data_IF_408604110055
#
_entry.id   IF_408604110055
#
_cell.length_a   1.000
_cell.length_b   1.000
_cell.length_c   1.000
_cell.angle_alpha   90.00
_cell.angle_beta   90.00
_cell.angle_gamma   90.00
#
_symmetry.space_group_name_H-M   'P 1'
#
loop_
_entity.id
_entity.type
_entity.pdbx_description
1 polymer ?
#
# COMPACT_ATOMS: atom_id res chain seq x y z
N UNK A 1 -26.79 -21.11 67.79
CA UNK A 1 -25.82 -20.38 68.19
C UNK A 1 -24.23 -20.60 67.48
N UNK A 2 -23.04 -19.52 67.17
CA UNK A 2 -22.03 -19.68 66.34
C UNK A 2 -22.20 -18.77 64.97
N UNK A 3 -22.28 -17.33 65.47
CA UNK A 3 -21.48 -16.23 64.27
C UNK A 3 -19.89 -16.52 64.03
N UNK A 4 -19.38 -17.28 62.74
CA UNK A 4 -17.90 -17.32 62.20
C UNK A 4 -18.12 -15.77 62.15
N UNK A 5 -16.96 -14.92 62.16
CA UNK A 5 -16.23 -13.70 61.79
C UNK A 5 -15.60 -14.49 60.89
N UNK A 6 -14.98 -13.83 59.76
CA UNK A 6 -13.25 -14.28 58.51
C UNK A 6 -13.23 -12.60 58.32
N UNK A 7 -12.01 -12.97 59.07
CA UNK A 7 -10.92 -11.50 58.74
C UNK A 7 -10.68 -11.00 57.28
N UNK A 8 -10.16 -10.05 57.13
CA UNK A 8 -9.72 -9.82 55.98
C UNK A 8 -8.29 -9.55 56.45
N UNK A 9 -7.67 -10.11 55.07
CA UNK A 9 -6.08 -9.59 55.22
C UNK A 9 -5.88 -8.89 54.32
N UNK A 10 -5.33 -7.25 54.42
CA UNK A 10 -4.88 -6.62 53.69
C UNK A 10 -3.33 -6.70 53.50
N UNK A 11 -2.75 -7.67 52.24
CA UNK A 11 -1.48 -7.40 52.14
C UNK A 11 -0.96 -5.84 51.26
N UNK A 12 -0.33 -5.07 52.01
CA UNK A 12 0.01 -4.04 51.06
C UNK A 12 1.56 -4.87 50.50
N UNK A 13 1.47 -4.45 49.30
CA UNK A 13 2.78 -5.09 48.29
C UNK A 13 3.31 -3.74 48.27
N UNK A 14 4.69 -3.35 48.81
CA UNK A 14 5.90 -2.00 48.43
C UNK A 14 6.61 -2.65 47.55
N UNK A 15 6.19 -2.49 46.34
CA UNK A 15 7.63 -2.63 45.49
C UNK A 15 8.52 -1.55 45.70
N UNK A 16 9.52 -1.55 45.32
CA UNK A 16 10.99 -0.94 45.56
C UNK A 16 11.20 0.42 44.14
N UNK A 17 11.25 1.07 44.57
CA UNK A 17 11.84 2.01 43.74
C UNK A 17 12.60 2.51 43.15
N UNK A 18 13.36 2.00 43.02
CA UNK A 18 14.94 1.46 42.16
C UNK A 18 14.77 0.92 40.48
N UNK A 19 13.15 0.36 40.31
CA UNK A 19 13.41 -0.36 39.07
C UNK A 19 12.50 0.55 37.85
N UNK A 20 12.13 1.98 38.34
CA UNK A 20 11.43 2.93 37.23
C UNK A 20 12.16 3.65 36.70
N UNK A 21 13.75 3.36 37.16
CA UNK A 21 14.56 4.82 36.44
C UNK A 21 15.62 3.91 34.84
N UNK A 22 14.85 2.91 34.81
CA UNK A 22 15.90 2.03 33.61
C UNK A 22 15.05 1.73 32.73
N UNK A 23 13.51 1.78 32.71
CA UNK A 23 12.48 1.98 31.85
C UNK A 23 12.53 3.02 30.93
N UNK A 24 12.56 4.17 31.48
CA UNK A 24 12.79 5.61 30.96
C UNK A 24 13.83 5.79 29.84
N UNK A 25 14.78 5.33 30.39
CA UNK A 25 16.32 5.41 29.12
C UNK A 25 15.88 4.49 27.82
N UNK A 26 15.09 3.08 27.91
CA UNK A 26 14.71 2.13 26.60
C UNK A 26 13.94 2.87 26.11
N UNK A 27 12.87 4.00 25.99
CA UNK A 27 11.98 4.58 25.29
C UNK A 27 12.23 5.58 24.52
N UNK A 28 13.57 6.19 25.53
CA UNK A 28 14.26 7.70 24.56
C UNK A 28 15.28 7.40 23.63
N UNK A 29 15.66 6.15 23.31
CA UNK A 29 16.70 5.56 22.08
C UNK A 29 16.05 5.32 21.07
N UNK A 30 14.58 4.87 21.16
CA UNK A 30 13.38 4.61 19.86
C UNK A 30 13.28 5.73 19.22
N UNK A 31 12.89 6.74 20.19
CA UNK A 31 12.69 8.21 19.28
C UNK A 31 13.71 9.17 18.46
N UNK A 32 14.69 8.62 18.58
CA UNK A 32 16.22 9.16 17.87
C UNK A 32 16.12 9.03 15.92
N UNK A 33 15.47 7.41 16.02
CA UNK A 33 15.22 6.85 14.40
C UNK A 33 14.38 7.85 13.58
N UNK A 34 14.56 9.42 13.04
CA UNK A 34 14.18 10.05 12.33
C UNK A 34 14.56 11.24 11.31
N UNK A 35 15.70 11.65 12.22
CA UNK A 35 16.28 12.89 11.58
C UNK A 35 17.70 12.84 10.62
N UNK A 36 17.08 11.92 9.48
CA UNK A 36 18.32 12.29 8.66
C UNK A 36 17.41 12.27 7.47
N UNK A 37 18.05 13.81 6.30
CA UNK A 37 17.65 14.38 5.71
C UNK A 37 17.59 12.85 4.27
N UNK A 38 16.38 13.35 3.47
CA UNK A 38 15.88 12.35 2.40
C UNK A 38 16.53 12.08 1.59
N UNK A 39 17.56 13.27 1.04
CA UNK A 39 18.59 13.24 0.23
C UNK A 39 19.61 12.76 0.34
N UNK A 40 20.05 12.39 1.65
CA UNK A 40 21.55 11.69 1.48
C UNK A 40 21.69 10.31 1.24
N UNK A 41 20.66 9.35 1.73
CA UNK A 41 20.73 8.18 0.83
C UNK A 41 20.10 7.34 -0.06
N UNK A 42 21.80 7.45 -0.77
CA UNK A 42 21.88 7.07 -2.75
C UNK A 42 21.78 6.09 -2.80
N UNK A 43 21.04 4.94 -2.60
CA UNK A 43 21.09 3.54 -2.63
C UNK A 43 21.24 3.58 -4.46
N UNK A 44 22.17 2.76 -5.05
CA UNK A 44 22.71 2.65 -6.46
C UNK A 44 21.43 1.61 -6.76
N UNK A 45 20.46 1.63 -7.55
CA UNK A 45 19.32 0.67 -8.06
C UNK A 45 17.99 1.23 -8.62
N UNK A 46 18.28 1.61 -9.94
CA UNK A 46 16.91 2.01 -10.19
C UNK A 46 15.89 1.70 -10.05
N UNK A 47 15.39 0.58 -9.08
CA UNK A 47 14.08 0.10 -8.99
C UNK A 47 13.65 0.47 -8.06
N UNK A 48 12.20 1.33 -8.99
CA UNK A 48 11.62 2.35 -8.14
C UNK A 48 10.42 1.48 -7.27
N UNK A 49 10.66 0.26 -6.98
CA UNK A 49 10.00 -0.82 -6.44
C UNK A 49 10.68 -1.24 -5.03
N UNK A 50 11.78 -0.35 -4.89
CA UNK A 50 12.39 -1.02 -4.04
C UNK A 50 12.84 0.37 -3.04
N UNK A 51 11.78 0.24 -2.19
CA UNK A 51 11.32 1.89 -1.70
C UNK A 51 12.13 2.24 -0.13
N UNK A 52 12.52 0.77 0.05
CA UNK A 52 13.08 0.75 1.60
C UNK A 52 14.30 -0.19 1.74
N UNK A 53 15.05 0.31 2.32
CA UNK A 53 16.57 -0.42 2.35
C UNK A 53 16.86 -1.19 3.60
N UNK A 54 17.88 -2.07 3.55
CA UNK A 54 17.78 -3.55 4.37
C UNK A 54 17.88 -2.61 5.75
N UNK A 55 18.27 -1.77 6.27
CA UNK A 55 18.00 -1.24 7.41
C UNK A 55 16.71 -0.54 7.59
N UNK A 56 15.60 -0.80 6.79
CA UNK A 56 13.81 -0.30 6.93
C UNK A 56 13.37 1.10 7.13
N UNK A 57 14.68 2.03 6.66
CA UNK A 57 14.81 3.50 5.79
C UNK A 57 14.17 3.39 4.59
N UNK A 58 13.38 4.58 4.34
CA UNK A 58 12.54 4.78 3.13
C UNK A 58 13.56 5.85 2.31
N UNK A 59 13.82 5.13 1.03
CA UNK A 59 14.55 5.56 0.37
C UNK A 59 13.85 7.12 -0.61
N UNK A 60 13.53 7.67 0.10
CA UNK A 60 12.54 9.16 -0.57
C UNK A 60 12.89 9.65 -2.32
N UNK A 61 14.43 9.59 -2.44
CA UNK A 61 14.41 9.73 -3.92
C UNK A 61 14.08 8.77 -4.36
N UNK A 62 13.51 7.05 -4.66
CA UNK A 62 12.90 6.72 -5.41
C UNK A 62 11.23 7.33 -5.59
N UNK A 63 10.66 7.86 -4.43
CA UNK A 63 9.51 8.20 -4.80
C UNK A 63 9.22 9.28 -6.06
N UNK A 64 10.35 10.24 -6.49
CA UNK A 64 10.32 11.14 -7.11
C UNK A 64 10.29 10.36 -8.81
N UNK A 65 10.50 9.24 -9.01
CA UNK A 65 10.78 8.69 -10.34
C UNK A 65 9.51 8.83 -10.77
N UNK A 66 8.11 8.67 -10.33
CA UNK A 66 7.02 8.78 -10.34
C UNK A 66 5.86 9.41 -9.92
N UNK A 67 6.48 10.47 -9.03
CA UNK A 67 5.83 11.63 -8.35
C UNK A 67 7.10 13.02 -8.65
N UNK A 68 6.54 14.40 -9.04
CA UNK A 68 7.33 15.57 -9.50
C UNK A 68 7.80 15.54 -8.09
N UNK A 69 7.41 15.62 -6.92
CA UNK A 69 7.72 15.66 -5.77
C UNK A 69 7.14 14.73 -4.97
N UNK A 70 8.16 14.20 -3.36
CA UNK A 70 7.70 13.31 -2.66
C UNK A 70 6.36 13.48 -1.57
N UNK A 71 5.44 12.54 -1.91
CA UNK A 71 4.47 12.77 -1.37
C UNK A 71 3.93 12.50 0.15
N UNK A 72 3.57 13.63 0.73
CA UNK A 72 3.31 12.77 2.47
C UNK A 72 2.47 11.97 2.37
N UNK A 73 3.33 11.10 2.76
CA UNK A 73 2.32 9.28 2.59
C UNK A 73 1.21 8.99 4.22
N UNK A 74 1.48 10.28 5.38
CA UNK A 74 0.44 10.42 6.26
C UNK A 74 -0.54 10.97 5.89
N UNK A 75 -0.54 12.01 5.24
CA UNK A 75 -1.64 12.51 4.83
C UNK A 75 -2.46 12.65 3.82
N UNK A 76 -1.62 12.08 2.41
CA UNK A 76 -2.35 11.64 1.36
C UNK A 76 -3.64 10.15 2.04
N UNK A 77 -4.48 10.73 1.47
CA UNK A 77 -5.74 9.71 1.75
C UNK A 77 -6.37 9.04 0.21
N UNK A 78 -6.16 9.36 -1.09
CA UNK A 78 -6.21 8.90 -2.38
C UNK A 78 -4.66 9.22 -3.22
N UNK A 79 -5.11 9.08 -4.65
CA UNK A 79 -4.60 9.02 -5.65
C UNK A 79 -4.57 10.55 -5.95
N UNK A 80 -5.97 11.26 -5.91
CA UNK A 80 -5.99 12.66 -5.71
C UNK A 80 -5.03 13.37 -4.96
N UNK A 81 -4.64 13.02 -3.66
CA UNK A 81 -3.91 13.67 -2.88
C UNK A 81 -2.06 14.07 -3.27
N UNK A 82 -2.05 12.97 -4.61
CA UNK A 82 -0.56 13.02 -4.38
C UNK A 82 -0.15 13.49 -6.13
N UNK A 83 1.05 14.12 -6.51
CA UNK A 83 1.35 14.44 -8.21
C UNK A 83 1.95 13.24 -8.52
N UNK A 84 1.38 13.10 -9.89
CA UNK A 84 2.29 11.72 -10.83
C UNK A 84 2.44 12.72 -12.19
N UNK A 85 4.39 12.21 -12.27
CA UNK A 85 4.57 12.91 -13.53
C UNK A 85 3.72 12.57 -14.88
N UNK A 86 2.78 11.77 -15.20
CA UNK A 86 2.72 11.34 -15.93
C UNK A 86 0.93 11.64 -15.90
N UNK A 87 0.36 12.66 -15.35
CA UNK A 87 -1.19 12.93 -14.74
C UNK A 87 -2.21 12.65 -15.97
N UNK A 88 -2.36 12.47 -17.28
CA UNK A 88 -3.04 12.58 -18.52
C UNK A 88 -2.52 11.02 -19.22
N UNK A 89 -1.17 10.21 -18.34
CA UNK A 89 -1.28 8.89 -19.56
C UNK A 89 -0.06 8.66 -18.64
N UNK A 90 -0.55 7.83 -17.18
CA UNK A 90 0.23 7.08 -16.15
C UNK A 90 0.28 5.60 -16.90
N UNK A 91 -0.08 5.21 -18.08
CA UNK A 91 0.88 4.15 -18.20
C UNK A 91 1.97 4.43 -19.22
N UNK A 92 2.70 5.31 -19.76
CA UNK A 92 3.91 5.98 -20.12
C UNK A 92 4.85 5.95 -18.76
N UNK A 93 3.86 6.39 -17.83
CA UNK A 93 5.38 5.99 -16.15
C UNK A 93 5.41 4.40 -15.88
N UNK A 94 4.49 3.51 -16.10
CA UNK A 94 5.06 2.31 -15.86
C UNK A 94 5.90 1.69 -17.35
N UNK A 95 5.35 1.96 -18.40
CA UNK A 95 5.96 1.50 -19.47
C UNK A 95 7.73 1.77 -19.70
N UNK A 96 8.41 2.99 -19.05
CA UNK A 96 9.23 3.12 -19.15
C UNK A 96 10.65 2.38 -18.53
N UNK A 97 9.94 1.56 -17.86
CA UNK A 97 10.80 0.53 -17.06
C UNK A 97 10.61 -0.58 -17.11
N UNK A 98 9.21 -1.41 -17.89
CA UNK A 98 9.29 -2.77 -18.54
C UNK A 98 8.08 -2.46 -18.88
N UNK A 99 8.07 -3.88 -20.00
CA UNK A 99 6.98 -3.88 -21.21
C UNK A 99 5.45 -4.25 -20.22
N UNK A 100 4.39 -3.93 -21.09
CA UNK A 100 3.35 -5.05 -20.85
C UNK A 100 3.87 -6.43 -20.96
N UNK A 101 3.42 -7.28 -19.92
CA UNK A 101 3.37 -8.93 -19.83
C UNK A 101 1.90 -8.89 -20.35
N UNK A 102 2.04 -10.22 -21.02
CA UNK A 102 0.43 -10.95 -21.11
C UNK A 102 -0.40 -11.09 -19.79
N UNK A 103 -1.48 -10.27 -19.52
CA UNK A 103 -2.16 -10.30 -18.45
C UNK A 103 -3.98 -10.24 -18.73
N UNK A 104 -4.42 -11.45 -17.78
CA UNK A 104 -5.69 -11.45 -17.74
C UNK A 104 -6.84 -10.32 -17.84
N UNK A 105 -6.35 -8.97 -17.85
CA UNK A 105 -7.06 -7.94 -18.08
C UNK A 105 -6.73 -6.89 -19.65
N UNK A 106 -5.74 -7.91 -20.25
CA UNK A 106 -5.17 -7.23 -21.65
C UNK A 106 -5.91 -7.51 -23.06
N UNK A 107 -5.68 -7.06 -24.28
CA UNK A 107 -6.27 -7.81 -25.73
C UNK A 107 -5.80 -8.48 -25.67
N UNK A 108 -4.76 -9.31 -25.18
CA UNK A 108 -3.81 -10.58 -26.05
C UNK A 108 -4.95 -11.98 -25.46
N UNK A 109 -5.14 -11.57 -23.89
CA UNK A 109 -5.94 -12.92 -23.14
C UNK A 109 -7.11 -13.33 -24.26
N UNK A 110 -8.01 -12.55 -24.28
CA UNK A 110 -9.18 -13.19 -25.09
C UNK A 110 -8.80 -13.80 -26.23
N UNK A 111 -8.11 -13.25 -27.11
CA UNK A 111 -7.75 -13.89 -28.54
C UNK A 111 -6.54 -14.95 -28.26
N UNK A 112 -5.87 -15.32 -27.36
CA UNK A 112 -4.91 -16.12 -27.36
C UNK A 112 -5.32 -17.74 -26.53
N UNK A 113 -6.21 -17.45 -25.03
CA UNK A 113 -6.23 -18.03 -24.30
C UNK A 113 -8.15 -18.55 -24.43
N UNK A 114 -8.80 -17.75 -24.88
CA UNK A 114 -10.16 -17.87 -25.30
C UNK A 114 -10.80 -18.44 -26.46
N UNK A 115 -9.76 -18.16 -27.26
CA UNK A 115 -10.12 -18.65 -28.26
C UNK A 115 -11.46 -17.73 -29.05
N UNK A 116 -11.27 -17.26 -28.78
CA UNK A 116 -12.44 -15.45 -29.00
C UNK A 116 -11.78 -14.09 -29.14
N UNK A 117 -11.68 -13.76 -30.30
CA UNK A 117 -11.54 -12.41 -30.34
C UNK A 117 -11.73 -11.32 -29.63
N UNK A 118 -10.85 -11.12 -28.64
CA UNK A 118 -11.06 -9.63 -28.07
C UNK A 118 -11.50 -9.64 -25.91
N UNK A 119 -10.08 -10.19 -25.58
CA UNK A 119 -9.83 -9.69 -24.19
C UNK A 119 -10.32 -8.18 -23.85
N UNK A 120 -11.30 -7.54 -23.16
CA UNK A 120 -11.58 -6.24 -23.30
C UNK A 120 -10.43 -5.38 -23.03
N UNK A 121 -9.76 -4.06 -23.55
CA UNK A 121 -8.97 -3.78 -23.51
C UNK A 121 -9.21 -3.05 -21.56
N UNK A 122 -8.74 -3.10 -20.85
CA UNK A 122 -9.05 -3.05 -19.07
C UNK A 122 -8.57 -1.34 -18.95
N UNK A 123 -7.85 -0.62 -20.24
CA UNK A 123 -7.23 0.17 -19.50
C UNK A 123 -8.19 1.68 -20.58
N UNK A 124 -9.69 1.48 -20.25
CA UNK A 124 -10.92 2.15 -20.59
C UNK A 124 -11.39 2.92 -18.97
N UNK A 125 -12.38 4.19 -19.40
CA UNK A 125 -13.19 4.39 -18.83
C UNK A 125 -14.04 3.24 -17.86
N UNK A 126 -14.16 2.57 -17.21
CA UNK A 126 -15.20 1.68 -16.26
C UNK A 126 -16.46 1.84 -16.68
N UNK A 127 -17.41 1.23 -17.38
CA UNK A 127 -18.55 1.42 -17.49
C UNK A 127 -19.06 1.76 -15.78
N UNK A 128 -20.25 2.34 -15.64
CA UNK A 128 -20.48 3.05 -13.93
C UNK A 128 -20.84 1.65 -12.88
N UNK A 129 -21.68 0.68 -13.77
CA UNK A 129 -21.57 -0.34 -12.59
C UNK A 129 -20.21 -1.07 -12.24
N UNK A 130 -19.12 -0.96 -13.35
CA UNK A 130 -18.14 -1.84 -12.40
C UNK A 130 -17.07 -0.18 -11.87
N UNK A 131 -17.66 0.67 -12.54
CA UNK A 131 -16.69 1.64 -11.35
C UNK A 131 -17.80 1.58 -10.09
N UNK A 132 -18.55 1.79 -9.79
CA UNK A 132 -19.38 1.57 -8.40
C UNK A 132 -18.61 0.54 -7.91
N UNK A 133 -18.18 -0.60 -8.22
CA UNK A 133 -18.03 -1.82 -7.50
C UNK A 133 -16.16 -1.86 -6.99
N UNK A 134 -16.00 -0.98 -8.07
CA UNK A 134 -14.21 -0.15 -7.49
C UNK A 134 -14.43 0.57 -6.59
N UNK A 135 -15.35 1.34 -6.18
CA UNK A 135 -15.31 2.11 -5.29
C UNK A 135 -15.67 1.60 -4.04
N UNK A 136 -16.75 0.42 -4.02
CA UNK A 136 -16.87 -0.28 -3.06
C UNK A 136 -15.77 -1.64 -2.96
N UNK A 137 -14.99 -1.98 -3.53
CA UNK A 137 -13.91 -2.91 -3.00
C UNK A 137 -13.22 -2.25 -1.71
N UNK A 138 -13.29 -1.17 -1.40
CA UNK A 138 -12.47 -0.67 0.12
C UNK A 138 -13.14 -0.83 1.16
N UNK A 139 -14.67 -0.98 0.44
CA UNK A 139 -16.16 -1.30 2.00
C UNK A 139 -15.93 -3.21 1.84
N UNK A 140 -15.74 -3.78 0.75
CA UNK A 140 -16.35 -4.92 0.44
C UNK A 140 -14.80 -6.31 0.87
N UNK A 141 -13.70 -5.31 -0.19
CA UNK A 141 -12.61 -6.09 0.03
C UNK A 141 -11.18 -5.98 0.41
N UNK A 142 -11.59 -4.28 1.28
CA UNK A 142 -10.55 -3.84 2.15
C UNK A 142 -9.78 -3.70 1.28
N UNK A 143 -9.57 -2.99 -0.36
CA UNK A 143 -8.38 -2.59 -0.87
C UNK A 143 -8.54 -1.28 -1.93
N UNK A 144 -7.80 -0.32 -2.05
CA UNK A 144 -8.32 0.69 -2.87
C UNK A 144 -7.54 0.04 -4.12
N UNK A 145 -8.58 0.69 -5.24
CA UNK A 145 -8.59 0.51 -6.43
C UNK A 145 -8.70 1.62 -6.95
N UNK A 146 -7.22 2.48 -7.48
CA UNK A 146 -7.32 3.93 -7.82
C UNK A 146 -7.62 3.90 -9.35
N UNK A 147 -8.57 4.85 -10.22
CA UNK A 147 -8.14 5.08 -11.36
C UNK A 147 -7.87 6.37 -11.94
N UNK A 148 -7.22 6.83 -12.76
CA UNK A 148 -6.27 7.96 -13.58
C UNK A 148 -6.83 8.73 -13.08
N UNK A 149 -6.77 9.47 -12.26
CA UNK A 149 -7.20 11.34 -11.66
C UNK A 149 -8.02 12.13 -12.57
N UNK A 150 -7.48 11.97 -13.83
CA UNK A 150 -7.96 13.13 -15.47
C UNK A 150 -8.51 12.22 -16.04
N UNK A 151 -8.48 11.07 -16.30
CA UNK A 151 -9.48 10.29 -17.03
C UNK A 151 -10.46 9.84 -16.54
N UNK A 152 -10.44 8.93 -14.99
CA UNK A 152 -11.08 8.09 -14.88
C UNK A 152 -10.87 6.32 -15.34
N UNK A 153 -9.76 5.92 -16.38
CA UNK A 153 -9.33 5.28 -16.56
C UNK A 153 -8.58 4.19 -15.35
N UNK A 154 -9.22 2.86 -16.25
CA UNK A 154 -7.93 1.87 -15.05
C UNK A 154 -6.73 1.60 -15.98
N UNK A 155 -6.36 1.60 -14.73
CA UNK A 155 -4.63 1.68 -15.17
C UNK A 155 -3.63 0.47 -14.68
N UNK A 156 -2.23 0.59 -14.45
CA UNK A 156 -1.35 -0.42 -13.92
C UNK A 156 -1.89 -0.75 -12.27
N UNK A 157 -1.54 0.81 -12.06
CA UNK A 157 -1.89 0.95 -10.04
C UNK A 157 -2.80 0.40 -9.71
N UNK A 158 -3.89 0.39 -10.60
CA UNK A 158 -5.31 -0.14 -9.81
C UNK A 158 -5.75 -1.55 -9.81
N UNK A 159 -4.79 -2.37 -10.33
CA UNK A 159 -4.39 -3.13 -10.27
C UNK A 159 -3.48 -4.15 -8.91
N UNK A 160 -2.42 -3.65 -9.68
CA UNK A 160 -1.05 -3.25 -8.96
C UNK A 160 -0.68 -2.17 -8.17
N UNK A 161 -0.20 -2.66 -6.76
CA UNK A 161 0.57 -2.03 -5.76
C UNK A 161 2.10 -1.65 -6.19
N UNK A 162 2.55 -0.25 -7.01
CA UNK A 162 3.71 -0.34 -7.14
C UNK A 162 5.16 -0.20 -5.74
N UNK A 163 3.66 0.15 -4.85
CA UNK A 163 4.68 0.55 -3.33
C UNK A 163 5.39 -0.88 -2.64
N UNK A 164 6.39 -0.80 -2.20
CA UNK A 164 7.08 -1.22 -1.17
C UNK A 164 6.31 -2.02 0.23
N UNK A 165 6.18 -3.36 0.81
CA UNK A 165 5.22 -3.43 2.05
C UNK A 165 6.32 -2.93 3.15
N UNK A 166 5.48 -1.76 3.85
CA UNK A 166 5.72 -1.35 4.87
C UNK A 166 6.19 0.15 4.32
N UNK A 167 5.81 0.91 3.21
CA UNK A 167 5.78 1.93 3.11
C UNK A 167 4.67 2.83 3.38
N UNK A 168 3.43 2.25 2.70
CA UNK A 168 2.18 3.02 2.79
C UNK A 168 1.54 1.81 4.07
N UNK A 169 0.82 2.52 5.05
CA UNK A 169 -0.28 2.10 6.10
C UNK A 169 -1.49 2.25 5.68
N UNK A 170 -1.85 0.76 5.86
CA UNK A 170 -3.13 0.07 6.01
C UNK A 170 -3.72 -0.14 5.15
N UNK A 171 -5.28 -0.13 4.33
CA UNK A 171 -5.51 -0.27 2.88
C UNK A 171 -4.30 -0.12 1.42
N UNK A 172 -4.06 1.18 1.72
CA UNK A 172 -3.00 2.13 0.52
C UNK A 172 -1.56 1.02 0.62
N UNK A 173 -1.67 -0.08 1.45
CA UNK A 173 0.00 -1.07 1.32
C UNK A 173 -0.30 -2.35 1.25
N UNK A 174 -2.00 -2.04 0.48
CA UNK A 174 -2.41 -4.08 0.76
C UNK A 174 -1.73 -4.64 -1.05
N UNK A 175 -1.38 -5.62 -0.56
CA UNK A 175 -1.15 -6.18 -2.01
C UNK A 175 0.68 -6.18 -2.60
N UNK A 176 0.91 -4.90 -1.50
CA UNK A 176 2.46 -4.82 -1.79
C UNK A 176 3.27 -6.07 -1.63
N UNK A 177 4.46 -6.04 -2.25
CA UNK A 177 5.55 -7.50 -2.62
C UNK A 177 4.32 -8.97 -2.37
N UNK A 178 3.28 -9.11 -3.11
CA UNK A 178 3.01 -9.97 -3.06
C UNK A 178 3.43 -10.46 -4.75
N UNK A 179 2.95 -11.65 -5.53
CA UNK A 179 2.85 -11.70 -6.62
C UNK A 179 2.37 -11.02 -7.72
N UNK A 180 3.54 -10.20 -8.54
CA UNK A 180 3.33 -9.40 -9.74
C UNK A 180 2.68 -8.08 -8.79
N UNK A 181 2.81 -8.22 -7.63
CA UNK A 181 2.64 -6.63 -6.34
C UNK A 181 1.06 -6.57 -6.81
N UNK A 182 -0.14 -7.61 -6.88
CA UNK A 182 -1.58 -7.48 -6.91
C UNK A 182 -2.00 -6.99 -6.28
N UNK A 183 -3.19 -6.22 -5.69
CA UNK A 183 -3.85 -5.52 -4.35
C UNK A 183 -4.65 -6.22 -4.09
N UNK A 184 -5.08 -7.11 -4.46
CA UNK A 184 -5.72 -8.56 -4.44
C UNK A 184 -5.13 -9.23 -3.06
N UNK A 185 -4.01 -9.07 -3.24
CA UNK A 185 -3.10 -10.03 -1.63
C UNK A 185 -3.30 -10.84 -1.72
N UNK A 186 -3.14 -12.03 -3.14
CA UNK A 186 -3.31 -13.62 -3.04
C UNK A 186 -5.00 -13.69 -3.36
N UNK A 187 -5.77 -12.87 -3.31
CA UNK A 187 -7.02 -13.07 -4.10
C UNK A 187 -7.57 -13.12 -5.22
N UNK A 188 -8.68 -13.30 -5.99
CA UNK A 188 -8.85 -13.42 -6.88
C UNK A 188 -9.23 -12.02 -7.54
N UNK A 189 -8.14 -11.24 -8.01
CA UNK A 189 -8.05 -9.52 -8.54
C UNK A 189 -9.46 -9.45 -9.32
N UNK A 190 -9.41 -9.83 -9.96
CA UNK A 190 -10.29 -9.77 -11.28
C UNK A 190 -12.23 -9.74 -10.43
N UNK A 191 -12.58 -10.28 -9.65
CA UNK A 191 -13.66 -10.33 -8.93
C UNK A 191 -14.17 -9.33 -8.13
N UNK A 192 -13.13 -8.32 -7.72
CA UNK A 192 -13.40 -6.81 -6.95
C UNK A 192 -14.09 -5.93 -8.36
N UNK A 193 -14.08 -6.32 -9.75
CA UNK A 193 -14.83 -5.72 -10.21
C UNK A 193 -15.62 -6.38 -10.76
N UNK A 194 -15.77 -7.89 -11.49
CA UNK A 194 -16.39 -8.28 -11.71
C UNK A 194 -17.44 -9.41 -11.43
N UNK A 195 -17.30 -9.67 -9.80
CA UNK A 195 -18.00 -10.14 -8.61
C UNK A 195 -19.46 -10.16 -8.13
N UNK A 196 -19.80 -11.00 -8.48
CA UNK A 196 -21.74 -10.71 -7.95
C UNK A 196 -21.78 -10.24 -6.74
#
# INVERSE_FOLDING_TARGET
>A
MYHARIGKVVRVFLFPASCFLLIVSCFLVLAHAQEIDPKERVVTGLNPHDQIDDEGYVLWNKCLICHPEVPNIKEAKSIDDVKLRFEDDLKQGCFRCHPERMHPGGEWVGATMLGKPGAPDHWIKPPEAIAKRIETSVKVFDTIMPLEPNTGKIFCATCHNPHERGLLIGKAGKGADYDWRLRSGGGPICLYCHGK
#
